data_IF_122722430050
#
_entry.id   IF_122722430050
#
_cell.length_a   1.000
_cell.length_b   1.000
_cell.length_c   1.000
_cell.angle_alpha   90.00
_cell.angle_beta   90.00
_cell.angle_gamma   90.00
#
_symmetry.space_group_name_H-M   'P 1'
#
loop_
_entity.id
_entity.type
_entity.pdbx_description
1 polymer ?
#
# COMPACT_ATOMS: atom_id res chain seq x y z
N UNK A 1 -19.82 -18.28 4.49
CA UNK A 1 -19.32 -18.19 3.45
C UNK A 1 -20.59 -17.62 2.54
N UNK A 2 -21.29 -18.92 2.08
CA UNK A 2 -22.65 -18.83 1.11
C UNK A 2 -23.86 -17.64 1.24
N UNK A 3 -24.06 -17.49 2.66
CA UNK A 3 -24.34 -16.35 3.21
C UNK A 3 -24.28 -14.50 2.83
N UNK A 4 -22.72 -14.42 3.58
CA UNK A 4 -22.24 -13.59 3.32
C UNK A 4 -22.37 -13.04 1.86
N UNK A 5 -21.90 -13.77 0.79
CA UNK A 5 -21.96 -13.71 -0.52
C UNK A 5 -23.53 -13.78 -1.24
N UNK A 6 -24.83 -14.21 -1.00
CA UNK A 6 -25.86 -13.83 -1.26
C UNK A 6 -26.40 -12.79 -0.57
N UNK A 7 -26.21 -12.13 0.42
CA UNK A 7 -26.28 -10.45 1.33
C UNK A 7 -25.37 -9.72 0.35
N UNK A 8 -24.20 -9.80 0.11
CA UNK A 8 -23.95 -8.63 -0.67
C UNK A 8 -24.04 -8.76 -1.96
N UNK A 9 -24.73 -9.78 -2.92
CA UNK A 9 -25.46 -9.74 -3.92
C UNK A 9 -27.11 -9.00 -4.01
N UNK A 10 -27.44 -9.44 -2.68
CA UNK A 10 -28.87 -8.85 -2.62
C UNK A 10 -28.33 -7.51 -2.44
N UNK A 11 -27.57 -6.71 -2.06
CA UNK A 11 -27.63 -5.31 -1.44
C UNK A 11 -26.97 -4.70 -2.78
N UNK A 12 -26.34 -5.35 -3.69
CA UNK A 12 -24.97 -4.71 -4.90
C UNK A 12 -26.92 -4.72 -5.88
N UNK A 13 -28.07 -5.53 -5.77
CA UNK A 13 -29.43 -5.79 -6.93
C UNK A 13 -30.47 -4.88 -6.73
N UNK A 14 -30.31 -4.59 -4.84
CA UNK A 14 -31.34 -3.86 -4.49
C UNK A 14 -31.14 -1.93 -4.72
N UNK A 15 -29.68 -1.84 -3.96
CA UNK A 15 -29.25 -0.57 -4.51
C UNK A 15 -30.03 0.53 -3.36
N UNK A 16 -30.39 0.04 -2.27
CA UNK A 16 -31.48 1.10 -1.64
C UNK A 16 -29.80 2.33 -0.95
N UNK A 17 -30.53 3.37 -0.59
CA UNK A 17 -29.80 4.29 0.19
C UNK A 17 -29.07 4.02 0.84
N UNK A 18 -27.39 4.14 1.42
CA UNK A 18 -26.05 3.52 1.65
C UNK A 18 -25.87 2.23 1.21
N UNK A 19 -26.18 1.49 0.13
CA UNK A 19 -26.17 0.08 -0.32
C UNK A 19 -24.21 0.31 -0.29
N UNK A 20 -23.64 1.09 -0.72
CA UNK A 20 -22.46 1.28 -0.93
C UNK A 20 -21.66 0.84 0.21
N UNK A 21 -21.95 1.61 1.85
CA UNK A 21 -21.36 1.09 3.06
C UNK A 21 -21.75 -0.05 3.32
N UNK A 22 -22.90 -0.72 3.14
CA UNK A 22 -23.25 -1.91 3.83
C UNK A 22 -22.80 -2.79 2.27
N UNK A 23 -22.61 -2.81 1.01
CA UNK A 23 -21.56 -3.73 0.44
C UNK A 23 -20.41 -3.82 0.88
N UNK A 24 -19.59 -2.50 1.30
CA UNK A 24 -17.90 -2.58 1.85
C UNK A 24 -17.92 -3.47 3.16
N UNK A 25 -19.09 -3.49 3.83
CA UNK A 25 -19.05 -4.12 5.38
C UNK A 25 -19.00 -5.46 4.87
N UNK A 26 -19.36 -6.22 4.24
CA UNK A 26 -19.89 -7.33 3.70
C UNK A 26 -18.91 -7.87 3.13
N UNK A 27 -17.86 -7.10 2.41
CA UNK A 27 -16.66 -7.32 1.46
C UNK A 27 -15.44 -7.76 2.56
N UNK A 28 -15.82 -6.51 3.73
CA UNK A 28 -14.73 -6.70 5.22
C UNK A 28 -15.07 -8.35 5.67
N UNK A 29 -16.16 -8.39 6.27
CA UNK A 29 -16.44 -9.73 6.93
C UNK A 29 -16.19 -11.19 5.62
N UNK A 30 -16.33 -10.60 4.50
CA UNK A 30 -15.96 -12.34 3.43
C UNK A 30 -14.46 -12.28 3.57
N UNK A 31 -13.42 -11.03 3.25
CA UNK A 31 -12.09 -10.75 3.92
C UNK A 31 -11.86 -11.64 5.06
N UNK A 32 -12.56 -11.15 5.82
CA UNK A 32 -12.28 -11.79 7.59
C UNK A 32 -12.49 -12.95 7.49
N UNK A 33 -13.80 -13.50 6.91
CA UNK A 33 -13.92 -15.46 6.98
C UNK A 33 -12.84 -15.75 6.32
N UNK A 34 -12.35 -15.47 5.49
CA UNK A 34 -11.30 -15.89 4.08
C UNK A 34 -10.18 -16.25 5.38
N UNK A 35 -9.63 -14.98 5.12
CA UNK A 35 -8.37 -14.69 6.48
C UNK A 35 -8.58 -15.76 7.86
N UNK A 36 -9.56 -16.12 8.73
CA UNK A 36 -9.67 -16.83 9.51
C UNK A 36 -10.09 -18.66 8.76
N UNK A 37 -10.51 -18.59 8.05
CA UNK A 37 -10.91 -19.87 7.48
C UNK A 37 -10.18 -20.76 6.17
N UNK A 38 -9.58 -19.48 5.59
CA UNK A 38 -8.60 -19.55 4.95
C UNK A 38 -7.08 -19.68 5.79
N UNK A 39 -7.12 -20.69 6.67
CA UNK A 39 -5.53 -20.62 6.97
C UNK A 39 -5.17 -20.78 5.72
N UNK A 40 -4.16 -19.76 5.23
CA UNK A 40 -3.50 -19.98 4.24
C UNK A 40 -2.29 -21.31 4.40
N UNK A 41 -3.19 -22.23 4.12
CA UNK A 41 -2.39 -23.72 4.22
C UNK A 41 -1.02 -23.00 3.67
N UNK A 42 -0.25 -23.45 4.23
CA UNK A 42 1.13 -23.35 4.06
C UNK A 42 0.71 -25.42 3.32
N UNK A 43 0.87 -24.48 1.66
CA UNK A 43 -0.07 -25.22 0.84
C UNK A 43 1.69 -25.94 0.68
N UNK A 44 1.58 -27.39 1.55
CA UNK A 44 2.53 -28.44 0.81
C UNK A 44 3.51 -28.39 1.45
N UNK A 45 4.02 -29.69 1.93
CA UNK A 45 4.97 -30.11 1.61
C UNK A 45 5.97 -29.66 3.13
N UNK A 46 6.04 -31.05 3.58
CA UNK A 46 6.95 -31.13 5.14
C UNK A 46 8.89 -30.92 4.18
N UNK A 47 8.72 -30.16 3.09
CA UNK A 47 10.45 -30.07 2.21
C UNK A 47 10.68 -28.63 2.77
N UNK A 48 9.79 -27.87 2.30
CA UNK A 48 9.63 -26.22 2.12
C UNK A 48 10.50 -25.57 3.58
N UNK A 49 10.18 -26.38 4.50
CA UNK A 49 9.91 -25.08 4.99
C UNK A 49 10.93 -23.93 5.31
N UNK A 50 12.42 -24.66 5.14
CA UNK A 50 13.50 -23.63 4.64
C UNK A 50 13.82 -23.03 3.39
N UNK A 51 13.05 -23.00 2.62
CA UNK A 51 12.84 -22.50 1.08
C UNK A 51 12.17 -21.27 1.63
N UNK A 52 10.85 -21.51 2.32
CA UNK A 52 9.83 -19.96 1.97
C UNK A 52 10.38 -19.14 3.49
N UNK A 53 10.88 -19.26 4.35
CA UNK A 53 11.30 -18.62 5.06
C UNK A 53 12.62 -17.75 4.52
N UNK A 54 13.59 -18.47 3.68
CA UNK A 54 14.76 -17.50 3.45
C UNK A 54 14.56 -16.34 2.34
N UNK A 55 13.27 -16.65 1.47
CA UNK A 55 13.05 -15.09 0.96
C UNK A 55 12.35 -14.39 1.50
N UNK A 56 11.30 -14.75 2.41
CA UNK A 56 10.91 -13.85 3.05
C UNK A 56 12.26 -13.29 4.15
N UNK A 57 12.92 -13.27 4.84
CA UNK A 57 14.16 -12.56 5.29
C UNK A 57 14.92 -12.39 4.40
N UNK A 58 15.13 -12.30 2.92
CA UNK A 58 15.34 -11.73 2.21
C UNK A 58 14.47 -10.51 2.16
N UNK A 59 13.64 -10.89 1.89
CA UNK A 59 12.18 -9.36 1.46
C UNK A 59 12.52 -8.30 2.81
N UNK A 60 12.13 -8.69 3.48
CA UNK A 60 12.19 -8.27 5.44
C UNK A 60 13.78 -7.17 5.30
N UNK A 61 14.90 -7.77 4.79
CA UNK A 61 16.01 -7.33 4.54
C UNK A 61 16.47 -6.03 3.97
N UNK A 62 15.61 -6.39 2.52
CA UNK A 62 15.07 -5.07 1.79
C UNK A 62 14.45 -3.98 1.99
N UNK A 63 13.57 -4.53 2.65
CA UNK A 63 12.30 -3.59 3.07
C UNK A 63 13.08 -2.72 4.16
N UNK A 64 13.83 -3.25 5.54
CA UNK A 64 14.43 -2.60 6.25
C UNK A 64 15.48 -1.56 5.78
N UNK A 65 16.15 -1.87 4.62
CA UNK A 65 17.52 -1.12 4.43
C UNK A 65 17.01 -0.55 3.11
N UNK A 66 16.00 -0.05 2.70
CA UNK A 66 15.45 0.21 1.32
C UNK A 66 15.97 1.98 1.07
N UNK A 67 15.98 2.43 2.26
CA UNK A 67 16.73 4.14 2.15
C UNK A 67 18.10 4.05 1.88
N UNK A 68 18.79 2.84 2.08
CA UNK A 68 20.29 2.88 2.20
C UNK A 68 20.58 2.43 0.34
N UNK A 69 21.84 3.05 0.35
CA UNK A 69 22.76 2.57 -1.13
C UNK A 69 22.74 0.75 -1.00
N UNK A 70 21.34 0.00 -0.51
CA UNK A 70 21.55 -1.67 -0.78
C UNK A 70 21.90 -1.83 -1.73
N UNK A 71 23.22 -2.67 -2.15
CA UNK A 71 23.12 -3.18 -3.61
C UNK A 71 22.71 -4.69 -3.85
N UNK A 72 22.11 -5.68 -5.06
CA UNK A 72 22.23 -7.09 -4.74
C UNK A 72 23.18 -7.71 -4.35
N UNK A 73 24.30 -7.41 -4.29
CA UNK A 73 26.05 -7.55 -3.99
C UNK A 73 26.55 -8.07 -2.14
N UNK A 74 25.24 -7.06 -1.70
CA UNK A 74 25.87 -6.71 -0.41
C UNK A 74 24.74 -7.55 0.06
N UNK A 75 23.10 -7.45 -0.61
CA UNK A 75 22.20 -8.46 0.07
C UNK A 75 22.77 -10.08 -0.24
N UNK A 76 24.11 -10.37 -1.09
CA UNK A 76 24.14 -11.93 -1.44
C UNK A 76 25.18 -12.50 -0.17
N UNK A 77 26.03 -10.79 0.27
CA UNK A 77 26.95 -11.30 1.49
C UNK A 77 26.48 -11.82 2.32
N UNK A 78 24.74 -10.97 3.08
CA UNK A 78 24.79 -11.06 4.11
C UNK A 78 23.81 -12.38 4.45
N UNK A 79 23.35 -12.99 2.86
CA UNK A 79 22.92 -14.21 3.37
C UNK A 79 23.66 -15.41 2.91
N UNK A 80 24.80 -15.29 2.64
CA UNK A 80 25.95 -16.41 2.16
C UNK A 80 25.62 -16.47 1.18
N UNK A 81 24.99 -16.03 0.05
CA UNK A 81 24.36 -16.55 -1.17
C UNK A 81 25.52 -16.00 -2.47
N UNK A 82 25.09 -16.58 -3.52
CA UNK A 82 26.11 -16.17 -4.78
C UNK A 82 25.12 -14.92 -5.60
N UNK A 83 25.91 -14.15 -6.10
CA UNK A 83 24.89 -12.70 -6.84
C UNK A 83 23.49 -13.78 -7.93
N UNK A 84 24.54 -14.65 -8.73
CA UNK A 84 23.46 -14.86 -9.59
C UNK A 84 22.42 -15.30 -9.18
N UNK A 85 22.50 -16.78 -8.18
CA UNK A 85 21.73 -17.23 -7.49
C UNK A 85 20.85 -16.14 -7.65
N UNK A 86 21.06 -15.45 -6.38
CA UNK A 86 20.22 -14.08 -5.32
C UNK A 86 18.97 -13.48 -6.75
N UNK A 87 20.12 -13.09 -7.81
CA UNK A 87 19.50 -12.42 -8.59
C UNK A 87 17.89 -13.54 -9.40
N UNK A 88 18.28 -14.41 -9.87
CA UNK A 88 17.30 -15.33 -10.63
C UNK A 88 16.47 -15.69 -9.40
N UNK A 89 16.66 -16.07 -8.16
CA UNK A 89 15.77 -16.46 -6.93
C UNK A 89 14.72 -15.44 -6.45
N UNK A 90 15.29 -14.03 -6.27
CA UNK A 90 14.15 -13.08 -5.94
C UNK A 90 13.67 -13.02 -7.92
N UNK A 91 13.86 -12.92 -8.84
CA UNK A 91 13.40 -12.98 -9.84
C UNK A 91 12.33 -13.74 -9.78
N UNK A 92 12.43 -15.16 -9.20
CA UNK A 92 11.06 -16.19 -9.61
C UNK A 92 10.27 -15.86 -8.63
N UNK A 93 10.57 -15.44 -7.13
CA UNK A 93 10.00 -15.48 -6.15
C UNK A 93 8.89 -14.26 -6.07
N UNK A 94 9.44 -13.29 -6.59
CA UNK A 94 9.01 -12.14 -6.29
C UNK A 94 8.47 -11.53 -8.07
N UNK A 95 8.53 -11.81 -8.89
CA UNK A 95 8.34 -11.57 -10.37
C UNK A 95 8.94 -10.84 -11.42
N UNK A 96 9.87 -9.87 -10.45
CA UNK A 96 10.20 -8.80 -10.91
C UNK A 96 11.93 -8.80 -10.57
N UNK A 97 13.20 -7.83 -11.15
CA UNK A 97 14.04 -7.94 -10.49
C UNK A 97 15.02 -6.65 -9.51
N UNK A 98 15.78 -7.65 -8.51
CA UNK A 98 15.54 -6.40 -7.23
C UNK A 98 15.98 -5.27 -7.55
N UNK A 99 16.50 -4.46 -8.42
CA UNK A 99 16.54 -2.89 -8.91
C UNK A 99 15.36 -2.71 -8.57
N UNK A 100 14.11 -2.83 -9.47
CA UNK A 100 12.36 -3.13 -9.70
C UNK A 100 11.59 -2.99 -8.62
N UNK A 101 12.03 -3.89 -7.74
CA UNK A 101 11.63 -4.40 -6.33
C UNK A 101 11.92 -3.41 -5.55
N UNK A 102 13.21 -2.38 -5.47
CA UNK A 102 13.88 -1.64 -4.45
C UNK A 102 13.25 -0.48 -4.98
N UNK A 103 12.85 -0.30 -6.38
CA UNK A 103 12.37 0.90 -6.76
C UNK A 103 11.08 0.96 -6.31
N UNK A 104 10.25 -0.11 -6.33
CA UNK A 104 9.45 -0.45 -5.47
C UNK A 104 8.78 0.13 -4.40
N UNK A 105 9.42 -0.50 -3.37
CA UNK A 105 9.76 0.22 -1.70
C UNK A 105 9.75 1.49 -1.79
N UNK A 106 10.68 1.66 -2.24
CA UNK A 106 11.09 3.01 -2.70
C UNK A 106 9.82 4.54 -2.96
N UNK A 107 9.13 4.03 -3.92
CA UNK A 107 8.38 4.79 -4.66
C UNK A 107 6.71 4.35 -3.51
N UNK A 108 6.31 3.34 -3.10
CA UNK A 108 5.75 3.55 -1.76
C UNK A 108 5.95 4.10 -0.58
N UNK A 109 6.48 4.25 -0.19
CA UNK A 109 7.19 5.06 1.05
C UNK A 109 7.04 6.34 0.41
N UNK A 110 8.02 7.03 -1.14
CA UNK A 110 7.87 8.13 -1.05
C UNK A 110 6.28 8.99 -1.23
N UNK A 111 5.56 8.44 -2.22
CA UNK A 111 4.40 8.75 -2.51
C UNK A 111 3.26 8.75 -1.06
N UNK A 112 3.85 7.78 -0.19
CA UNK A 112 2.93 8.34 1.20
C UNK A 112 3.67 9.95 1.87
N UNK A 113 4.69 9.99 1.39
CA UNK A 113 5.59 11.43 1.90
C UNK A 113 5.05 12.76 1.27
N UNK A 114 4.83 12.40 -0.09
CA UNK A 114 4.20 13.57 -1.26
C UNK A 114 2.92 14.42 -0.86
N UNK A 115 2.17 12.94 -0.18
CA UNK A 115 0.37 13.39 0.01
C UNK A 115 0.63 13.90 1.65
N UNK A 116 1.20 13.51 2.10
CA UNK A 116 1.25 13.71 3.77
C UNK A 116 2.50 14.76 4.17
N UNK A 117 2.90 15.14 3.76
CA UNK A 117 4.42 16.22 4.34
C UNK A 117 4.38 17.45 3.08
N UNK A 118 5.08 18.73 3.69
CA UNK A 118 5.07 19.77 2.43
C UNK A 118 6.42 19.36 2.48
N UNK A 119 7.45 18.76 2.38
CA UNK A 119 8.95 18.55 2.19
C UNK A 119 8.77 18.56 0.58
N UNK A 120 10.29 19.04 -0.12
CA UNK A 120 10.23 19.29 -1.23
C UNK A 120 10.83 17.83 -1.67
N UNK A 121 10.51 17.90 -3.49
CA UNK A 121 10.63 16.68 -3.68
C UNK A 121 12.38 15.80 -3.94
N UNK A 122 13.01 16.41 -3.56
CA UNK A 122 14.51 16.23 -3.37
C UNK A 122 15.24 15.64 -2.20
N UNK A 123 14.14 16.10 -0.92
CA UNK A 123 14.41 15.56 0.18
C UNK A 123 13.75 14.38 -0.05
N UNK A 124 12.34 13.79 -0.27
CA UNK A 124 11.81 12.61 -0.59
C UNK A 124 12.78 11.81 -0.81
N UNK A 125 13.16 12.51 -1.94
CA UNK A 125 13.67 11.43 -3.35
C UNK A 125 15.04 10.83 -2.31
N UNK A 126 15.61 11.68 -1.40
CA UNK A 126 17.22 11.60 -0.93
C UNK A 126 16.67 10.56 0.46
N UNK A 127 15.25 10.78 0.91
CA UNK A 127 15.00 10.10 2.21
C UNK A 127 14.80 8.96 2.00
N UNK A 128 14.04 8.32 0.80
CA UNK A 128 13.27 7.38 0.16
C UNK A 128 14.90 6.20 -0.22
N UNK A 129 16.13 6.99 -0.31
CA UNK A 129 17.11 6.13 -0.84
C UNK A 129 17.60 6.53 -2.44
N UNK A 130 16.93 7.20 -2.76
CA UNK A 130 17.36 7.64 -4.32
C UNK A 130 18.19 8.30 -4.94
N UNK A 131 19.31 7.62 -5.52
CA UNK A 131 20.91 8.61 -5.31
C UNK A 131 20.61 9.86 -6.00
N UNK A 132 19.57 10.55 -6.82
CA UNK A 132 19.27 11.39 -7.18
C UNK A 132 17.71 12.26 -7.73
N UNK A 133 17.26 12.78 -7.40
CA UNK A 133 16.02 13.50 -7.68
C UNK A 133 15.71 13.61 -9.29
N UNK A 134 16.69 13.25 -9.82
CA UNK A 134 16.37 13.21 -11.52
C UNK A 134 15.90 11.82 -11.58
N UNK A 135 17.13 10.46 -11.44
CA UNK A 135 16.09 9.07 -10.89
C UNK A 135 15.21 9.03 -10.55
N UNK A 136 14.54 9.51 -9.42
CA UNK A 136 13.24 9.25 -8.51
C UNK A 136 12.43 9.86 -9.44
N UNK A 137 12.51 11.34 -10.68
CA UNK A 137 11.39 11.65 -11.28
C UNK A 137 11.17 10.80 -12.62
N UNK A 138 12.17 9.88 -12.81
CA UNK A 138 12.21 9.11 -14.46
C UNK A 138 11.09 7.50 -13.82
N UNK A 139 11.93 7.03 -12.37
CA UNK A 139 11.08 5.83 -12.16
C UNK A 139 9.65 6.50 -11.70
N UNK A 140 9.71 7.62 -10.90
CA UNK A 140 8.12 7.75 -10.62
C UNK A 140 7.06 7.91 -12.00
N UNK A 141 7.78 8.84 -12.92
CA UNK A 141 6.79 8.84 -13.98
C UNK A 141 6.37 7.65 -14.59
N UNK A 142 7.36 7.02 -14.53
CA UNK A 142 7.18 5.50 -15.24
C UNK A 142 6.24 4.62 -14.24
N UNK A 143 6.11 4.40 -13.22
CA UNK A 143 4.90 3.81 -12.55
C UNK A 143 4.03 4.42 -12.27
N UNK A 144 3.78 6.02 -12.11
CA UNK A 144 2.27 6.72 -12.11
C UNK A 144 1.69 7.52 -13.17
N UNK A 145 2.89 7.18 -14.35
CA UNK A 145 2.66 7.94 -15.53
C UNK A 145 1.87 9.76 -15.21
N UNK A 146 2.63 9.66 -14.39
CA UNK A 146 2.97 11.64 -13.63
C UNK A 146 3.93 12.17 -13.03
N UNK A 147 4.64 13.11 -12.95
CA UNK A 147 5.62 13.34 -11.86
C UNK A 147 5.33 13.74 -10.59
N UNK A 148 6.17 13.44 -9.94
CA UNK A 148 5.99 13.60 -8.33
C UNK A 148 4.47 15.07 -7.89
N UNK A 149 4.84 15.96 -8.63
CA UNK A 149 4.76 17.48 -7.87
C UNK A 149 2.94 17.13 -8.95
N UNK A 150 2.77 16.99 -10.21
CA UNK A 150 1.64 16.38 -10.76
C UNK A 150 0.70 15.49 -9.42
N UNK A 151 1.27 14.69 -9.55
CA UNK A 151 0.73 13.73 -8.26
C UNK A 151 0.33 14.07 -6.86
N UNK A 152 0.70 15.02 -6.18
CA UNK A 152 0.65 15.82 -4.82
C UNK A 152 -0.29 17.08 -5.37
N UNK A 153 -0.05 17.69 -6.66
CA UNK A 153 -1.22 18.26 -6.91
C UNK A 153 -2.50 17.52 -7.10
N UNK A 154 -3.06 16.24 -7.78
CA UNK A 154 -4.03 16.35 -7.97
C UNK A 154 -4.60 15.40 -6.90
N UNK A 155 -4.00 14.54 -5.50
CA UNK A 155 -4.14 14.15 -4.48
C UNK A 155 -5.06 15.42 -3.66
N UNK A 156 -4.47 16.72 -3.53
CA UNK A 156 -4.63 18.10 -2.79
C UNK A 156 -6.05 18.20 -3.44
N UNK A 157 -6.42 18.56 -4.72
CA UNK A 157 -7.44 18.80 -5.80
C UNK A 157 -8.72 17.44 -5.21
N UNK A 158 -8.17 16.38 -5.43
CA UNK A 158 -9.59 15.30 -5.24
C UNK A 158 -10.07 15.43 -3.74
N UNK A 159 -8.98 15.24 -2.66
CA UNK A 159 -9.68 15.71 -1.02
C UNK A 159 -10.31 17.07 -1.23
N UNK A 160 -9.94 18.02 -2.02
CA UNK A 160 -10.80 19.06 -1.84
C UNK A 160 -11.97 18.91 -2.31
N UNK A 161 -12.24 18.52 -3.40
CA UNK A 161 -13.75 18.08 -4.18
C UNK A 161 -14.04 17.46 -3.43
N UNK A 162 -13.58 16.08 -2.72
CA UNK A 162 -14.38 15.34 -2.05
C UNK A 162 -14.70 15.55 -1.17
N UNK A 163 -14.09 16.94 -0.07
CA UNK A 163 -14.72 17.56 0.83
C UNK A 163 -16.06 18.39 0.44
N UNK A 164 -15.52 19.18 -0.67
CA UNK A 164 -16.68 20.09 -1.47
C UNK A 164 -18.39 19.18 -1.65
N UNK A 165 -17.51 18.00 -2.05
CA UNK A 165 -19.17 17.06 -2.24
C UNK A 165 -19.45 16.45 -1.11
N UNK A 166 -18.92 16.35 0.08
CA UNK A 166 -19.42 15.89 1.24
C UNK A 166 -20.08 17.18 1.93
N UNK A 167 -19.84 18.14 1.83
CA UNK A 167 -20.07 19.27 2.17
C UNK A 167 -21.82 19.69 1.55
N UNK A 168 -21.80 19.62 0.34
CA UNK A 168 -22.78 19.60 -0.40
C UNK A 168 -23.90 19.14 0.02
N UNK A 169 -23.48 17.55 0.40
CA UNK A 169 -24.89 16.62 0.53
C UNK A 169 -24.82 16.49 1.47
N UNK A 170 -24.48 16.99 2.52
CA UNK A 170 -24.84 17.16 4.07
C UNK A 170 -25.42 18.38 4.34
N UNK A 171 -26.97 18.11 4.30
CA UNK A 171 -27.61 19.07 4.90
C UNK A 171 -27.73 19.58 6.25
N UNK A 172 -26.78 20.28 6.69
CA UNK A 172 -25.79 21.01 7.87
C UNK A 172 -27.28 21.10 9.55
N UNK A 173 -28.33 20.25 8.54
CA UNK A 173 -29.42 20.61 9.57
C UNK A 173 -29.13 19.54 11.24
N UNK A 174 -28.97 18.32 10.84
CA UNK A 174 -28.60 17.01 11.48
C UNK A 174 -27.42 17.41 12.88
N UNK A 175 -28.01 18.04 14.20
CA UNK A 175 -26.66 18.48 15.40
C UNK A 175 -26.39 17.31 15.46
N UNK A 176 -26.35 15.32 15.10
CA UNK A 176 -25.96 14.50 15.12
C UNK A 176 -24.87 14.17 14.46
N UNK A 177 -24.46 14.74 13.00
CA UNK A 177 -23.69 14.48 12.32
C UNK A 177 -22.20 15.20 13.06
N UNK A 178 -22.75 16.58 13.22
CA UNK A 178 -21.36 17.44 13.46
C UNK A 178 -21.04 16.55 14.69
N UNK A 179 -21.96 16.04 15.94
CA UNK A 179 -21.05 15.22 16.90
C UNK A 179 -20.19 14.28 16.44
N UNK A 180 -20.88 13.25 15.33
CA UNK A 180 -20.33 12.00 14.92
C UNK A 180 -18.76 12.79 14.53
N UNK A 181 -19.08 13.49 13.58
CA UNK A 181 -17.74 14.01 12.70
C UNK A 181 -16.75 14.57 14.11
N UNK A 182 -17.05 15.34 14.64
CA UNK A 182 -16.30 15.76 15.88
C UNK A 182 -15.55 14.08 16.94
N UNK A 183 -16.09 13.45 17.03
CA UNK A 183 -15.65 12.05 17.74
C UNK A 183 -14.92 11.34 16.65
N UNK A 184 -15.08 11.17 15.69
CA UNK A 184 -14.13 10.39 14.63
C UNK A 184 -12.79 11.40 14.32
N UNK A 185 -12.67 12.42 14.44
CA UNK A 185 -11.41 13.06 13.61
C UNK A 185 -10.30 13.60 15.15
N UNK A 186 -10.53 13.16 15.79
CA UNK A 186 -9.22 12.93 16.85
C UNK A 186 -8.55 11.50 16.57
N UNK A 187 -9.83 10.02 16.47
CA UNK A 187 -8.77 9.03 15.65
C UNK A 187 -8.42 8.82 14.20
N UNK A 188 -8.85 10.19 13.64
CA UNK A 188 -7.76 9.58 12.16
C UNK A 188 -6.63 10.60 12.24
N UNK A 189 -6.50 11.41 13.48
CA UNK A 189 -5.40 12.14 13.62
C UNK A 189 -4.72 11.14 14.61
N UNK A 190 -4.72 9.97 14.89
CA UNK A 190 -3.86 9.05 15.58
C UNK A 190 -3.23 7.83 15.24
N UNK A 191 -4.44 7.74 13.88
CA UNK A 191 -3.34 6.41 13.24
C UNK A 191 -2.59 6.92 12.39
N UNK A 192 -1.73 8.29 12.09
CA UNK A 192 -0.85 8.24 11.62
C UNK A 192 0.06 9.16 12.02
N UNK A 193 0.50 9.16 13.57
CA UNK A 193 1.38 9.65 14.02
C UNK A 193 2.85 7.94 14.83
#
# INVERSE_FOLDING_TARGET
MRNLIANLLLILVKKENGYEFRACSYVYLIGEHLYNNFEVNKIGSKHSDQKDNKIDNIINFIKEKYNTDITLSEVASEFNLNYYFLSHYIKDNVGMSFQNYLNKIRLEKATNMIIHSNKNMTEIALMNGFSSTSYFYKVFKKEYNCTPLEYRKSFADKEFNKSLCNIRNISLDNKDVKSVIQRLYPYYYNIYQ
#
